data_IF_816425471745
#
_entry.id   IF_816425471745
#
_cell.length_a   1.000
_cell.length_b   1.000
_cell.length_c   1.000
_cell.angle_alpha   90.00
_cell.angle_beta   90.00
_cell.angle_gamma   90.00
#
_symmetry.space_group_name_H-M   'P 1'
#
loop_
_entity.id
_entity.type
_entity.pdbx_description
1 polymer ?
#
# COMPACT_ATOMS: atom_id res chain seq x y z
N UNK A 1 -2.30 12.20 4.19
CA UNK A 1 -2.89 10.19 4.07
C UNK A 1 -3.58 9.84 5.72
N UNK A 2 -3.33 10.72 6.35
CA UNK A 2 -4.22 10.49 7.72
C UNK A 2 -5.65 10.81 7.66
N UNK A 3 -5.70 12.42 6.78
CA UNK A 3 -6.76 13.24 6.94
C UNK A 3 -7.60 13.00 5.73
N UNK A 4 -7.68 11.95 4.83
CA UNK A 4 -8.28 11.61 3.98
C UNK A 4 -9.62 10.45 4.32
N UNK A 5 -8.66 9.87 5.37
CA UNK A 5 -8.99 8.40 6.03
C UNK A 5 -9.93 8.82 7.46
N UNK A 6 -10.03 9.89 7.74
CA UNK A 6 -10.37 10.16 8.80
C UNK A 6 -9.89 9.66 9.85
N UNK A 7 -8.55 9.30 10.03
CA UNK A 7 -7.86 7.75 11.15
C UNK A 7 -6.78 9.20 11.45
N UNK A 8 -6.43 8.58 12.82
CA UNK A 8 -5.44 9.44 13.46
C UNK A 8 -3.82 8.56 12.63
N UNK A 9 -2.77 8.90 12.93
CA UNK A 9 -1.73 8.91 12.30
C UNK A 9 -0.84 7.11 13.00
N UNK A 10 -1.03 7.13 13.82
CA UNK A 10 -0.67 6.09 14.67
C UNK A 10 -1.51 4.84 14.36
N UNK A 11 -3.06 4.94 13.77
CA UNK A 11 -3.56 3.82 13.23
C UNK A 11 -3.30 3.40 11.79
N UNK A 12 -2.85 4.57 11.40
CA UNK A 12 -2.35 4.55 9.83
C UNK A 12 -0.87 3.50 10.19
N UNK A 13 -0.33 3.99 10.79
CA UNK A 13 1.04 3.37 10.48
C UNK A 13 0.56 1.67 11.77
N UNK A 14 -0.37 1.31 12.64
CA UNK A 14 -0.64 0.05 12.94
C UNK A 14 -1.02 -0.92 11.66
N UNK A 15 -1.66 -0.39 10.99
CA UNK A 15 -2.31 -0.90 9.34
C UNK A 15 -1.14 -1.25 8.81
N UNK A 16 0.03 -0.39 8.42
CA UNK A 16 1.23 -0.68 7.89
C UNK A 16 1.84 -1.47 8.28
N UNK A 17 2.12 -1.43 9.32
CA UNK A 17 2.84 -2.96 10.53
C UNK A 17 1.98 -4.18 9.73
N UNK A 18 1.07 -4.42 10.07
CA UNK A 18 0.10 -5.32 9.43
C UNK A 18 -0.04 -5.93 8.19
N UNK A 19 -0.19 -5.04 7.40
CA UNK A 19 -0.41 -5.70 6.18
C UNK A 19 1.41 -5.68 5.38
N UNK A 20 2.31 -5.24 6.15
CA UNK A 20 4.01 -6.05 5.96
C UNK A 20 3.91 -7.32 6.38
N UNK A 21 3.85 -7.41 7.49
CA UNK A 21 3.65 -9.01 8.19
C UNK A 21 2.53 -9.70 7.27
N UNK A 22 1.71 -9.63 6.37
CA UNK A 22 1.02 -10.20 5.70
C UNK A 22 1.43 -10.49 4.49
N UNK A 23 1.80 -9.41 3.76
CA UNK A 23 3.22 -9.21 2.65
C UNK A 23 4.25 -10.47 2.85
N UNK A 24 4.97 -10.36 3.75
CA UNK A 24 5.96 -11.11 3.90
C UNK A 24 7.08 -9.92 4.44
N UNK A 25 7.19 -8.46 4.13
CA UNK A 25 8.15 -7.90 3.53
C UNK A 25 9.05 -7.63 4.78
N UNK A 26 10.30 -7.17 4.66
CA UNK A 26 11.25 -6.74 5.91
C UNK A 26 11.00 -4.81 5.89
N UNK A 27 10.65 -4.24 4.75
CA UNK A 27 10.26 -2.68 4.77
C UNK A 27 9.12 -2.23 3.85
N UNK A 28 8.82 -1.11 4.09
CA UNK A 28 8.05 -0.35 3.56
C UNK A 28 8.01 -0.50 1.83
N UNK A 29 9.12 -0.18 1.34
CA UNK A 29 9.68 -0.15 0.16
C UNK A 29 9.35 -1.54 -0.94
N UNK A 30 9.51 -2.70 -0.03
CA UNK A 30 9.65 -3.89 -0.35
C UNK A 30 7.98 -4.64 -0.25
N UNK A 31 7.41 -3.78 0.63
CA UNK A 31 6.06 -4.43 0.25
C UNK A 31 5.00 -3.50 -0.67
N UNK A 32 5.51 -2.43 -0.64
CA UNK A 32 5.06 -1.78 -2.10
C UNK A 32 5.71 -2.37 -3.42
N UNK A 33 6.74 -2.78 -3.70
CA UNK A 33 7.24 -3.88 -4.99
C UNK A 33 6.15 -4.95 -4.83
N UNK A 34 6.38 -5.56 -3.75
CA UNK A 34 5.55 -7.09 -3.64
C UNK A 34 3.94 -6.77 -3.88
N UNK A 35 3.34 -5.68 -3.16
CA UNK A 35 1.84 -5.19 -3.54
C UNK A 35 1.65 -5.25 -5.21
N UNK A 36 2.76 -4.35 -5.88
CA UNK A 36 2.80 -4.59 -7.13
C UNK A 36 2.88 -5.73 -8.13
N UNK A 37 3.56 -6.57 -7.68
CA UNK A 37 3.93 -8.09 -7.96
C UNK A 37 2.79 -9.17 -8.07
N UNK A 38 2.08 -8.83 -6.69
CA UNK A 38 0.81 -9.53 -6.81
C UNK A 38 -0.54 -9.11 -7.26
N UNK A 39 -0.66 -8.02 -8.09
CA UNK A 39 -1.65 -7.15 -8.91
C UNK A 39 -2.30 -6.95 -7.11
N UNK A 40 -2.36 -6.76 -5.80
CA UNK A 40 -2.96 -5.90 -4.91
C UNK A 40 -2.87 -4.27 -5.45
N UNK A 41 -2.38 -3.84 -5.52
CA UNK A 41 -2.50 -2.18 -5.97
C UNK A 41 -2.10 -2.11 -7.40
N UNK A 42 -2.63 -1.27 -8.42
CA UNK A 42 -2.30 -0.94 -9.86
C UNK A 42 -1.90 0.05 -9.61
N UNK A 43 -0.72 0.06 -11.06
CA UNK A 43 0.12 1.68 -10.85
C UNK A 43 -0.78 2.60 -11.29
N UNK A 44 -0.25 3.73 -10.71
CA UNK A 44 -1.29 4.81 -11.03
C UNK A 44 -1.37 5.29 -12.77
N UNK A 45 0.00 5.16 -13.82
CA UNK A 45 -0.88 5.00 -15.02
C UNK A 45 -1.50 3.64 -15.44
N UNK A 46 -1.46 2.80 -14.89
CA UNK A 46 -2.71 1.64 -15.84
C UNK A 46 -4.04 2.95 -15.91
N UNK A 47 -4.77 3.98 -15.74
CA UNK A 47 -5.80 4.45 -15.66
C UNK A 47 -5.69 5.33 -16.93
N UNK A 48 -4.88 5.60 -17.78
CA UNK A 48 -4.25 6.26 -18.96
C UNK A 48 -3.89 5.90 -20.55
N UNK A 49 -4.15 4.34 -20.60
CA UNK A 49 -4.24 3.56 -21.72
C UNK A 49 -5.81 2.89 -21.78
N UNK A 50 -6.93 3.62 -21.74
CA UNK A 50 -8.14 3.59 -22.80
C UNK A 50 -7.89 4.07 -24.39
N UNK A 51 -7.98 3.48 -25.22
CA UNK A 51 -8.30 3.77 -26.78
C UNK A 51 -9.91 4.77 -26.70
#
# INVERSE_FOLDING_TARGET
MAGALGIGERTVNWHLERVFVKLGAGSRAEAVALAFELGIVRRPHDSQTSP
#
